data_IF_036681537587
#
_entry.id   IF_036681537587
#
_cell.length_a   1.000
_cell.length_b   1.000
_cell.length_c   1.000
_cell.angle_alpha   90.00
_cell.angle_beta   90.00
_cell.angle_gamma   90.00
#
_symmetry.space_group_name_H-M   'P 1'
#
loop_
_entity.id
_entity.type
_entity.pdbx_description
1 polymer ?
#
# COMPACT_ATOMS: atom_id res chain seq x y z
N UNK A 1 16.50 -14.56 -17.38
CA UNK A 1 17.69 -14.74 -16.13
C UNK A 1 18.79 -15.38 -16.44
N UNK A 2 20.48 -14.60 -16.18
CA UNK A 2 21.26 -15.55 -16.20
C UNK A 2 21.79 -16.48 -15.27
N UNK A 3 22.40 -17.25 -15.15
CA UNK A 3 23.48 -18.23 -14.22
C UNK A 3 24.63 -17.40 -13.72
N UNK A 4 24.77 -17.44 -12.67
CA UNK A 4 26.47 -17.03 -11.91
C UNK A 4 26.70 -17.81 -11.19
N UNK A 5 27.59 -18.19 -10.70
CA UNK A 5 28.55 -18.80 -10.27
C UNK A 5 29.65 -18.19 -9.08
N UNK A 6 29.13 -18.11 -7.98
CA UNK A 6 29.68 -17.10 -6.67
C UNK A 6 31.34 -18.01 -6.77
N UNK A 7 32.11 -16.52 -6.56
CA UNK A 7 33.69 -16.95 -6.87
C UNK A 7 34.17 -16.66 -5.10
N UNK A 8 35.62 -16.41 -4.98
CA UNK A 8 36.03 -16.21 -3.88
C UNK A 8 36.04 -14.53 -3.52
N UNK A 9 35.78 -14.00 -2.58
CA UNK A 9 35.67 -12.62 -2.34
C UNK A 9 34.31 -11.95 -2.46
N UNK A 10 33.32 -12.25 -3.49
CA UNK A 10 31.91 -12.29 -3.79
C UNK A 10 31.22 -12.21 -2.61
N UNK A 11 30.16 -10.97 -2.94
CA UNK A 11 28.69 -11.13 -1.73
C UNK A 11 28.08 -10.64 -2.84
N UNK A 12 26.74 -11.16 -2.07
CA UNK A 12 25.55 -10.33 -3.22
C UNK A 12 25.49 -9.38 -3.36
N UNK A 13 25.87 -7.81 -2.92
CA UNK A 13 26.26 -6.77 -3.19
C UNK A 13 27.26 -6.64 -4.26
N UNK A 14 28.31 -7.02 -4.46
CA UNK A 14 29.59 -6.90 -5.08
C UNK A 14 29.16 -7.96 -6.82
N UNK A 15 28.01 -9.03 -6.51
CA UNK A 15 27.60 -9.65 -7.83
C UNK A 15 26.60 -9.05 -8.21
N UNK A 16 25.51 -7.90 -7.21
CA UNK A 16 24.52 -7.37 -8.33
C UNK A 16 24.82 -5.84 -9.24
N UNK A 17 25.99 -5.32 -7.85
CA UNK A 17 26.72 -4.19 -8.59
C UNK A 17 27.86 -4.53 -9.99
N UNK A 18 28.18 -5.41 -9.94
CA UNK A 18 28.50 -6.29 -11.31
C UNK A 18 27.89 -6.20 -12.12
N UNK A 19 27.12 -7.37 -12.28
CA UNK A 19 25.93 -7.99 -13.04
C UNK A 19 24.41 -7.22 -12.96
N UNK A 20 24.16 -6.34 -12.31
CA UNK A 20 23.25 -5.65 -12.73
C UNK A 20 23.05 -3.80 -12.63
N UNK A 21 24.76 -3.49 -12.46
CA UNK A 21 24.75 -2.24 -12.06
C UNK A 21 25.02 -1.31 -11.16
N UNK A 22 25.68 -0.35 -10.90
CA UNK A 22 25.81 0.00 -9.40
C UNK A 22 25.13 0.33 -8.53
N UNK A 23 24.03 0.45 -9.09
CA UNK A 23 22.66 0.93 -8.21
C UNK A 23 21.93 -0.30 -7.87
N UNK A 24 22.10 -1.86 -8.33
CA UNK A 24 21.37 -3.15 -8.33
C UNK A 24 21.38 -3.63 -7.10
N UNK A 25 19.95 -3.88 -6.52
CA UNK A 25 19.83 -4.16 -5.36
C UNK A 25 20.05 -5.71 -5.44
N UNK A 26 20.42 -6.05 -4.02
CA UNK A 26 21.11 -7.42 -4.08
C UNK A 26 20.23 -8.13 -3.54
N UNK A 27 19.33 -7.80 -3.22
CA UNK A 27 18.12 -8.36 -2.26
C UNK A 27 17.32 -9.16 -3.32
N UNK A 28 17.51 -8.78 -4.49
CA UNK A 28 16.58 -9.09 -5.67
C UNK A 28 17.00 -10.57 -5.98
N UNK A 29 18.76 -10.72 -6.49
CA UNK A 29 19.16 -11.68 -6.47
C UNK A 29 19.10 -12.88 -5.34
N UNK A 30 19.25 -12.28 -3.88
CA UNK A 30 19.01 -13.23 -2.59
C UNK A 30 17.76 -13.72 -2.91
N UNK A 31 16.87 -13.28 -3.40
CA UNK A 31 15.21 -13.58 -3.42
C UNK A 31 15.16 -15.10 -4.01
N UNK A 32 15.32 -14.72 -5.69
CA UNK A 32 15.09 -15.08 -6.50
C UNK A 32 16.01 -16.59 -6.51
N UNK A 33 16.73 -16.54 -5.36
CA UNK A 33 17.67 -17.69 -4.96
C UNK A 33 17.52 -17.99 -3.52
N UNK A 34 16.36 -17.94 -3.17
CA UNK A 34 15.87 -18.04 -1.30
C UNK A 34 17.02 -18.04 -0.60
N UNK A 35 17.93 -17.13 -0.61
CA UNK A 35 18.92 -16.93 0.65
C UNK A 35 18.52 -16.11 1.18
N UNK A 36 18.01 -16.59 2.73
CA UNK A 36 17.55 -16.08 3.83
C UNK A 36 18.76 -15.28 4.72
N UNK A 37 20.16 -15.69 4.38
CA UNK A 37 21.02 -14.83 5.20
C UNK A 37 22.40 -14.62 4.21
N UNK A 38 22.56 -13.00 3.65
CA UNK A 38 23.41 -13.28 2.74
C UNK A 38 24.55 -13.45 3.17
N UNK A 39 25.55 -13.81 4.33
CA UNK A 39 26.37 -14.33 5.14
C UNK A 39 26.88 -15.56 4.13
N UNK A 40 25.58 -16.57 4.22
CA UNK A 40 25.32 -18.12 3.80
C UNK A 40 26.23 -18.36 2.46
N UNK A 41 26.57 -17.24 1.41
CA UNK A 41 27.17 -17.09 0.48
C UNK A 41 28.36 -18.17 0.40
N UNK A 42 28.37 -19.17 -1.01
CA UNK A 42 29.43 -20.38 -0.65
C UNK A 42 30.18 -20.20 -1.97
N UNK A 43 31.41 -20.06 -2.02
CA UNK A 43 31.84 -19.89 -3.66
C UNK A 43 31.99 -21.05 -4.21
N UNK A 44 31.38 -21.10 -5.24
CA UNK A 44 30.85 -22.34 -6.09
C UNK A 44 29.08 -22.50 -6.18
N UNK A 45 28.47 -21.76 -5.40
CA UNK A 45 26.90 -21.77 -5.24
C UNK A 45 26.52 -21.24 -6.80
N UNK A 46 25.84 -21.77 -7.35
CA UNK A 46 24.72 -21.32 -8.28
C UNK A 46 23.73 -20.13 -8.04
N UNK A 47 24.13 -18.92 -8.71
CA UNK A 47 22.64 -18.31 -8.32
C UNK A 47 22.19 -17.80 -9.94
N UNK A 48 20.78 -17.85 -9.50
CA UNK A 48 20.45 -16.96 -10.90
C UNK A 48 20.10 -15.62 -10.52
N UNK A 49 20.60 -14.82 -11.74
CA UNK A 49 20.63 -13.76 -11.84
C UNK A 49 19.89 -12.76 -12.56
N UNK A 50 18.95 -11.56 -12.29
CA UNK A 50 17.61 -11.17 -13.35
C UNK A 50 18.54 -10.83 -14.73
N UNK A 51 18.25 -11.32 -15.60
CA UNK A 51 18.88 -10.23 -16.38
C UNK A 51 18.14 -9.01 -16.34
N UNK A 52 18.62 -7.79 -16.60
CA UNK A 52 18.28 -6.56 -16.99
C UNK A 52 17.80 -7.04 -17.97
N UNK A 53 16.06 -6.84 -18.17
CA UNK A 53 15.23 -7.04 -18.87
C UNK A 53 14.11 -5.79 -18.74
N UNK A 54 14.84 -4.29 -18.55
CA UNK A 54 14.00 -3.21 -18.79
C UNK A 54 14.93 -2.11 -18.33
N UNK A 55 15.07 -1.45 -19.91
CA UNK A 55 15.98 -0.03 -19.59
C UNK A 55 15.34 0.48 -18.20
N UNK A 56 16.09 1.23 -17.52
CA UNK A 56 15.22 2.10 -16.17
C UNK A 56 15.13 3.26 -17.38
N UNK A 57 13.58 3.04 -16.65
CA UNK A 57 12.72 4.23 -16.88
C UNK A 57 12.92 5.18 -16.51
N UNK A 58 13.30 6.35 -17.30
CA UNK A 58 13.83 7.32 -16.41
C UNK A 58 13.15 8.28 -15.62
N UNK A 59 13.84 7.24 -14.00
CA UNK A 59 13.71 7.75 -12.77
C UNK A 59 13.42 9.14 -13.17
N UNK A 60 11.82 9.73 -12.94
CA UNK A 60 12.51 10.94 -12.57
C UNK A 60 13.91 11.65 -11.49
N UNK A 61 14.62 12.40 -11.73
CA UNK A 61 15.92 12.79 -11.42
C UNK A 61 16.16 12.39 -10.00
N UNK A 62 14.35 13.40 -9.65
CA UNK A 62 13.95 13.53 -8.54
C UNK A 62 13.83 12.35 -7.49
N UNK A 63 12.77 11.27 -8.30
CA UNK A 63 12.78 10.28 -7.41
C UNK A 63 14.05 9.15 -7.04
N UNK A 64 15.09 8.92 -7.90
CA UNK A 64 16.11 8.78 -7.84
C UNK A 64 17.03 9.71 -6.63
N UNK A 65 17.63 10.69 -6.97
CA UNK A 65 18.07 11.47 -5.80
C UNK A 65 17.67 11.12 -4.57
N UNK A 66 16.30 11.43 -4.10
CA UNK A 66 15.79 11.01 -2.65
C UNK A 66 15.41 9.77 -2.59
N UNK A 67 15.71 8.64 -3.36
CA UNK A 67 15.49 7.49 -3.28
C UNK A 67 17.46 7.20 -2.60
N UNK A 68 18.09 7.52 -3.42
CA UNK A 68 19.62 7.23 -3.12
C UNK A 68 19.91 8.16 -1.53
N UNK A 69 19.46 9.70 -1.70
CA UNK A 69 19.67 9.83 0.01
C UNK A 69 19.35 9.37 1.00
N UNK A 70 17.76 9.13 0.93
CA UNK A 70 17.15 8.20 2.41
C UNK A 70 17.66 6.68 2.15
N UNK A 71 18.03 6.38 1.43
CA UNK A 71 17.92 4.85 1.67
C UNK A 71 20.04 4.49 1.73
N UNK A 72 20.80 5.70 1.30
CA UNK A 72 22.23 6.22 1.73
C UNK A 72 22.02 6.10 3.33
N UNK A 73 21.37 7.12 3.76
CA UNK A 73 21.47 7.63 5.23
C UNK A 73 20.76 6.60 6.21
N UNK A 74 20.29 5.21 5.44
CA UNK A 74 19.52 3.88 6.44
C UNK A 74 20.41 2.78 6.20
N UNK A 75 21.78 3.02 7.15
CA UNK A 75 22.94 1.58 7.01
C UNK A 75 21.63 0.85 7.73
N UNK A 76 22.00 -1.04 7.32
CA UNK A 76 21.18 -1.51 8.47
C UNK A 76 21.95 -1.37 10.12
N UNK A 77 22.96 -0.68 10.04
CA UNK A 77 23.68 -0.85 11.28
C UNK A 77 22.91 0.39 12.19
N UNK A 78 22.42 0.41 12.89
CA UNK A 78 21.93 1.32 14.10
C UNK A 78 23.12 2.62 14.31
N UNK A 79 22.86 3.53 13.18
CA UNK A 79 23.83 4.71 13.12
C UNK A 79 22.31 5.67 14.02
N UNK A 80 23.24 6.43 14.76
CA UNK A 80 23.10 7.35 15.39
C UNK A 80 22.00 8.84 14.37
N UNK A 81 20.79 8.91 14.60
CA UNK A 81 20.20 10.06 13.94
C UNK A 81 19.89 11.37 14.32
N UNK A 82 20.73 12.48 14.51
CA UNK A 82 20.16 13.98 14.90
C UNK A 82 18.29 13.99 14.00
N UNK A 83 18.02 14.93 14.77
CA UNK A 83 16.47 15.63 14.39
C UNK A 83 16.47 17.25 14.90
N UNK A 84 16.57 17.65 13.51
CA UNK A 84 16.78 19.46 13.79
C UNK A 84 15.20 20.33 12.78
N UNK A 85 14.94 20.91 13.51
CA UNK A 85 13.64 21.61 12.54
C UNK A 85 14.18 23.41 12.54
N UNK A 86 13.80 23.53 11.16
CA UNK A 86 14.17 24.54 10.25
C UNK A 86 13.17 25.15 9.56
N UNK A 87 12.05 26.55 10.36
CA UNK A 87 11.21 26.29 9.98
C UNK A 87 9.99 25.35 10.10
N UNK A 88 8.90 24.84 9.14
CA UNK A 88 8.26 23.54 9.14
C UNK A 88 9.24 22.85 8.91
N UNK A 89 10.64 22.91 7.70
CA UNK A 89 10.97 21.26 8.00
C UNK A 89 12.20 20.92 9.09
N UNK A 90 11.44 19.44 8.85
CA UNK A 90 12.34 18.39 9.56
C UNK A 90 13.57 17.73 8.84
N UNK A 91 14.73 17.89 9.60
CA UNK A 91 16.14 17.66 8.80
C UNK A 91 16.49 16.10 9.99
N UNK A 92 16.90 15.23 8.98
CA UNK A 92 17.70 13.92 9.58
C UNK A 92 18.80 14.48 9.24
N UNK A 93 19.94 14.23 10.14
CA UNK A 93 21.25 14.45 10.33
C UNK A 93 21.99 13.21 10.62
N UNK A 94 22.85 12.27 9.76
CA UNK A 94 23.23 11.07 10.28
C UNK A 94 24.53 11.75 11.01
N UNK A 95 24.93 10.95 12.33
CA UNK A 95 26.11 11.30 13.28
C UNK A 95 27.13 11.30 12.71
N UNK A 96 27.44 9.77 12.04
CA UNK A 96 28.76 9.19 11.11
C UNK A 96 29.06 10.13 10.38
N UNK A 97 28.52 10.44 9.56
CA UNK A 97 28.84 11.00 8.12
C UNK A 97 29.16 12.93 7.95
N UNK A 98 27.98 13.39 9.18
CA UNK A 98 27.01 14.44 9.09
C UNK A 98 26.00 14.67 7.49
N UNK A 99 26.11 13.76 7.06
CA UNK A 99 25.21 14.19 5.50
C UNK A 99 23.05 14.31 6.56
N UNK A 100 22.84 15.32 5.54
CA UNK A 100 21.75 15.36 6.37
C UNK A 100 20.70 15.52 5.02
N UNK A 101 19.43 15.73 5.24
CA UNK A 101 18.31 15.52 4.30
C UNK A 101 17.02 16.60 4.83
N UNK A 102 16.10 16.91 4.28
CA UNK A 102 14.81 17.44 4.64
C UNK A 102 13.90 16.45 4.19
N UNK A 103 13.32 16.06 5.16
CA UNK A 103 12.39 14.45 5.09
C UNK A 103 11.26 14.57 5.23
N UNK A 104 10.73 15.49 6.53
CA UNK A 104 8.88 15.81 6.51
C UNK A 104 8.59 17.00 7.06
N UNK A 105 7.78 17.64 7.19
CA UNK A 105 7.62 18.79 7.74
C UNK A 105 6.88 18.17 8.86
N UNK A 106 6.74 19.32 10.03
CA UNK A 106 6.06 19.60 11.11
C UNK A 106 4.59 20.24 11.51
N UNK A 107 3.99 19.25 12.24
CA UNK A 107 2.27 20.01 12.08
C UNK A 107 1.86 19.16 13.55
N UNK A 108 1.39 20.72 14.06
CA UNK A 108 0.62 19.81 15.13
C UNK A 108 1.54 19.04 16.73
N UNK A 109 1.21 17.94 16.51
CA UNK A 109 1.76 17.03 17.55
C UNK A 109 3.20 16.16 17.23
N UNK A 110 3.11 16.22 15.94
CA UNK A 110 4.04 15.51 14.92
C UNK A 110 4.58 15.98 13.42
N UNK A 111 4.62 15.25 12.43
CA UNK A 111 5.01 15.31 11.48
C UNK A 111 4.19 14.90 10.36
N UNK A 112 4.85 15.29 9.31
CA UNK A 112 3.56 14.83 7.76
C UNK A 112 5.02 14.76 6.58
N UNK A 113 4.86 14.11 5.87
CA UNK A 113 5.59 13.72 4.43
C UNK A 113 4.61 13.35 3.44
N UNK A 114 4.23 14.07 2.22
CA UNK A 114 3.29 13.79 0.95
C UNK A 114 4.19 12.18 0.15
N UNK A 115 5.17 11.97 0.26
CA UNK A 115 5.68 11.06 -0.25
C UNK A 115 6.06 11.42 -2.06
N UNK A 116 6.70 10.73 -2.77
CA UNK A 116 7.12 11.02 -3.66
C UNK A 116 6.80 9.73 -5.01
N UNK A 117 6.59 8.66 -3.88
CA UNK A 117 6.18 7.32 -4.97
C UNK A 117 4.56 6.98 -5.06
N UNK A 118 4.26 7.25 -6.03
CA UNK A 118 3.14 7.17 -6.68
C UNK A 118 2.89 5.87 -6.99
N UNK A 119 1.51 5.17 -7.25
CA UNK A 119 1.46 3.96 -7.43
C UNK A 119 1.22 3.54 -9.00
N UNK A 120 0.93 4.20 -9.85
CA UNK A 120 1.40 4.33 -11.38
C UNK A 120 2.79 3.67 -11.79
N UNK A 121 3.37 4.90 -10.89
CA UNK A 121 5.25 4.58 -11.15
C UNK A 121 5.27 3.14 -10.58
N UNK A 122 5.25 2.81 -9.79
CA UNK A 122 5.31 1.71 -9.10
C UNK A 122 4.63 0.42 -9.93
N UNK A 123 3.63 0.49 -10.77
CA UNK A 123 3.04 -0.78 -11.59
C UNK A 123 4.19 -0.58 -12.79
N UNK A 124 4.34 0.29 -13.16
CA UNK A 124 5.85 -0.25 -14.40
C UNK A 124 7.23 -0.80 -13.38
N UNK A 125 7.58 -0.33 -12.73
CA UNK A 125 8.83 -1.25 -11.96
C UNK A 125 8.26 -2.50 -11.44
N UNK A 126 6.94 -2.25 -11.03
CA UNK A 126 7.03 -3.53 -9.76
C UNK A 126 5.65 -4.63 -10.33
N UNK A 127 5.45 -4.64 -11.96
CA UNK A 127 4.90 -5.29 -12.64
C UNK A 127 5.36 -7.17 -11.96
N UNK A 128 6.11 -6.81 -12.30
CA UNK A 128 6.47 -8.43 -11.86
C UNK A 128 6.35 -8.93 -10.60
N UNK A 129 6.36 -8.00 -9.36
CA UNK A 129 6.15 -8.25 -8.11
C UNK A 129 4.65 -8.48 -8.20
N UNK A 130 3.71 -7.56 -8.73
CA UNK A 130 2.48 -7.62 -8.75
C UNK A 130 1.88 -8.91 -9.46
N UNK A 131 2.49 -9.80 -10.54
CA UNK A 131 1.88 -11.08 -10.80
C UNK A 131 2.65 -12.18 -9.99
N UNK A 132 3.63 -12.10 -9.28
CA UNK A 132 3.87 -13.09 -7.86
C UNK A 132 2.73 -12.98 -6.82
N UNK A 133 2.26 -11.88 -6.36
CA UNK A 133 0.86 -11.32 -6.14
C UNK A 133 -0.05 -12.36 -6.62
N UNK A 134 -0.35 -12.54 -7.45
CA UNK A 134 -1.24 -12.62 -8.42
C UNK A 134 -2.59 -12.05 -8.48
N UNK A 135 -1.97 -10.68 -9.27
CA UNK A 135 -3.08 -9.78 -9.17
C UNK A 135 -3.49 -9.76 -10.56
N UNK A 136 -4.72 -9.59 -10.56
CA UNK A 136 -5.30 -9.40 -12.13
C UNK A 136 -5.20 -7.58 -12.60
N UNK A 137 -5.11 -7.73 -14.05
CA UNK A 137 -5.25 -6.74 -14.50
C UNK A 137 -6.02 -5.44 -14.65
N UNK A 138 -7.45 -6.25 -13.71
CA UNK A 138 -8.43 -5.61 -13.74
C UNK A 138 -8.19 -4.91 -12.19
N UNK A 139 -7.78 -5.39 -11.44
CA UNK A 139 -7.54 -5.68 -10.04
C UNK A 139 -6.52 -4.33 -10.03
N UNK A 140 -5.40 -4.37 -10.50
CA UNK A 140 -4.24 -3.52 -11.01
C UNK A 140 -5.11 -1.79 -11.04
N UNK A 141 -5.96 -1.71 -12.74
CA UNK A 141 -6.78 -0.85 -12.60
C UNK A 141 -7.36 0.30 -11.77
N UNK A 142 -8.32 -0.67 -11.20
CA UNK A 142 -9.03 -0.34 -9.85
C UNK A 142 -8.25 -0.17 -9.15
N UNK A 143 -7.28 -0.10 -8.71
CA UNK A 143 -6.59 0.12 -7.46
C UNK A 143 -5.61 1.36 -8.08
N UNK A 144 -5.23 1.74 -9.17
CA UNK A 144 -4.29 2.85 -9.98
C UNK A 144 -5.15 4.12 -9.92
N UNK A 145 -6.50 3.98 -10.51
CA UNK A 145 -7.53 5.09 -10.21
C UNK A 145 -7.91 5.19 -9.17
N UNK A 146 -8.54 4.36 -8.12
CA UNK A 146 -8.28 4.87 -6.55
C UNK A 146 -7.52 5.83 -6.24
N UNK A 147 -6.58 4.66 -6.39
CA UNK A 147 -4.98 5.69 -5.65
C UNK A 147 -4.60 7.10 -5.80
N UNK A 148 -5.55 7.68 -7.19
CA UNK A 148 -4.87 8.39 -7.79
C UNK A 148 -5.51 9.89 -6.98
N UNK A 149 -6.94 9.61 -6.09
CA UNK A 149 -7.54 10.76 -4.84
C UNK A 149 -6.63 10.16 -3.61
N UNK A 150 -5.52 9.67 -3.76
CA UNK A 150 -5.29 9.32 -1.90
C UNK A 150 -3.20 9.83 -2.31
N UNK A 151 -2.97 9.07 -1.35
CA UNK A 151 -1.48 9.64 -0.42
C UNK A 151 -0.25 9.09 -2.02
N UNK A 152 0.54 8.64 -1.23
CA UNK A 152 1.83 8.37 -1.93
C UNK A 152 1.95 6.60 -0.90
N UNK A 153 3.10 5.73 -2.00
CA UNK A 153 3.35 5.07 -1.03
C UNK A 153 4.40 4.54 0.09
N UNK A 154 5.16 5.57 0.37
CA UNK A 154 5.90 6.27 1.23
C UNK A 154 5.72 7.83 1.64
N UNK A 155 4.39 8.05 2.19
CA UNK A 155 3.26 9.22 2.58
C UNK A 155 3.45 8.41 4.25
N UNK A 156 3.39 9.58 4.84
CA UNK A 156 3.60 9.57 6.34
C UNK A 156 2.91 10.86 7.00
N UNK A 157 1.94 10.02 7.85
CA UNK A 157 1.58 11.47 8.79
C UNK A 157 1.54 10.98 10.11
N UNK A 158 2.22 11.38 11.82
CA UNK A 158 2.34 11.47 12.83
C UNK A 158 1.53 12.48 14.13
N UNK A 159 0.82 13.28 13.41
CA UNK A 159 0.19 14.44 13.73
C UNK A 159 -1.17 14.27 14.55
N UNK A 160 -2.37 13.29 13.66
CA UNK A 160 -3.67 13.48 14.37
C UNK A 160 -3.65 12.74 15.17
N UNK A 161 -5.08 12.41 15.58
CA UNK A 161 -5.75 11.02 16.47
C UNK A 161 -5.14 9.51 16.29
N UNK A 162 -4.41 9.47 15.70
CA UNK A 162 -4.11 7.94 14.65
C UNK A 162 -2.54 7.84 14.74
N UNK A 163 -1.92 8.91 15.62
CA UNK A 163 -0.52 8.81 15.81
C UNK A 163 0.41 8.03 14.76
N UNK A 164 0.21 7.33 13.88
CA UNK A 164 1.05 7.31 12.81
C UNK A 164 0.09 6.66 11.85
N UNK A 165 0.00 7.33 10.72
CA UNK A 165 -0.66 6.92 9.05
C UNK A 165 0.58 6.78 8.47
N UNK A 166 0.59 5.38 7.77
CA UNK A 166 1.43 5.17 6.34
C UNK A 166 0.77 4.63 5.44
N UNK A 167 1.45 5.28 3.98
CA UNK A 167 1.45 4.51 2.62
C UNK A 167 -0.01 5.18 1.93
N UNK A 168 -0.35 4.51 1.13
CA UNK A 168 -0.98 5.09 -0.62
C UNK A 168 -2.51 5.10 0.38
N UNK A 169 -2.76 4.60 1.36
CA UNK A 169 -4.71 4.69 2.00
C UNK A 169 -4.06 4.94 3.40
N UNK A 170 -3.03 5.64 3.75
CA UNK A 170 -2.81 6.02 5.04
C UNK A 170 -3.68 5.24 5.79
N UNK A 171 -2.77 3.80 5.66
CA UNK A 171 -3.37 2.89 7.35
C UNK A 171 -2.50 3.32 8.47
N UNK A 172 -3.44 3.50 9.75
CA UNK A 172 -3.55 4.02 10.60
C UNK A 172 -3.20 2.81 11.63
N UNK A 173 -1.98 3.48 12.73
CA UNK A 173 -2.10 2.93 14.27
C UNK A 173 -3.29 2.69 14.47
N UNK A 174 -4.52 3.20 14.52
CA UNK A 174 -5.53 3.50 15.07
C UNK A 174 -5.88 4.61 16.25
N UNK A 175 -6.57 4.90 17.04
CA UNK A 175 -6.80 6.00 18.28
C UNK A 175 -6.39 4.98 19.21
N UNK A 176 -6.55 5.83 20.25
CA UNK A 176 -5.80 5.41 22.01
C UNK A 176 -7.15 3.97 22.16
N UNK A 177 -6.70 3.17 22.53
CA UNK A 177 -7.54 1.69 22.95
C UNK A 177 -8.14 0.92 21.85
N UNK A 178 -8.17 1.71 20.51
CA UNK A 178 -8.07 1.13 19.47
C UNK A 178 -7.46 0.20 18.72
N UNK A 179 -7.56 -0.83 17.82
CA UNK A 179 -6.83 -1.09 16.36
C UNK A 179 -6.50 -0.48 15.50
N UNK A 180 -5.71 -0.44 15.16
CA UNK A 180 -5.62 -0.04 13.44
C UNK A 180 -5.31 -0.98 11.97
N UNK A 181 -5.40 -0.28 10.83
CA UNK A 181 -5.07 -1.39 10.05
C UNK A 181 -3.78 -1.32 9.84
N UNK A 182 -2.92 -0.37 10.24
CA UNK A 182 -1.84 -0.38 9.78
C UNK A 182 -0.89 -1.75 10.35
N UNK A 183 -1.26 -2.20 11.28
CA UNK A 183 -0.74 -3.63 12.35
C UNK A 183 -0.74 -4.40 11.60
N UNK A 184 -2.03 -4.84 10.16
CA UNK A 184 -2.70 -5.80 9.68
C UNK A 184 -1.57 -5.72 8.28
N UNK A 185 -1.48 -4.29 7.81
CA UNK A 185 -0.32 -4.55 6.33
C UNK A 185 0.93 -4.97 7.01
N UNK A 186 1.47 -4.61 8.23
CA UNK A 186 2.75 -4.97 8.67
C UNK A 186 2.98 -6.50 9.23
N UNK A 187 1.50 -7.05 9.91
CA UNK A 187 1.44 -8.39 9.64
C UNK A 187 1.75 -9.36 8.35
N UNK A 188 0.89 -8.79 7.41
CA UNK A 188 1.29 -9.27 6.01
C UNK A 188 2.32 -9.32 5.28
N UNK A 189 3.01 -7.98 5.71
CA UNK A 189 4.52 -8.03 5.22
C UNK A 189 5.47 -8.91 5.75
N UNK A 190 4.99 -8.99 7.21
CA UNK A 190 6.12 -9.71 8.28
C UNK A 190 6.21 -11.78 7.64
N UNK A 191 4.84 -11.90 6.91
CA UNK A 191 4.41 -13.40 6.82
C UNK A 191 4.98 -13.59 5.31
N UNK A 192 4.89 -12.33 4.60
CA UNK A 192 5.71 -12.84 2.93
C UNK A 192 7.23 -12.49 3.03
N UNK A 193 7.00 -11.77 3.92
CA UNK A 193 8.92 -10.76 3.63
C UNK A 193 9.15 -10.21 5.20
N UNK A 194 9.79 -11.73 5.57
CA UNK A 194 9.72 -11.98 7.14
C UNK A 194 11.49 -10.90 6.87
N UNK A 195 12.35 -10.87 5.82
CA UNK A 195 13.69 -10.23 5.93
C UNK A 195 13.42 -8.91 5.84
N UNK A 196 12.01 -8.36 5.13
CA UNK A 196 12.33 -6.86 4.38
C UNK A 196 11.60 -6.32 6.45
N UNK A 197 10.36 -6.67 6.92
CA UNK A 197 10.24 -6.76 8.00
C UNK A 197 11.05 -6.72 8.97
N UNK A 198 11.63 -7.60 9.13
CA UNK A 198 13.01 -7.74 10.18
C UNK A 198 13.99 -6.52 10.07
N UNK A 199 14.35 -6.08 8.47
CA UNK A 199 15.32 -4.97 8.26
C UNK A 199 14.65 -3.54 8.55
N UNK A 200 13.57 -3.22 8.00
CA UNK A 200 12.69 -1.73 8.54
C UNK A 200 12.06 -1.22 9.97
N UNK A 201 11.90 -2.67 10.98
CA UNK A 201 10.69 -2.79 11.52
C UNK A 201 11.27 -3.27 12.42
N UNK A 202 11.74 -4.72 12.62
CA UNK A 202 11.77 -5.70 13.83
C UNK A 202 13.27 -5.71 14.51
N UNK A 203 14.43 -5.29 13.50
CA UNK A 203 15.64 -4.89 14.52
C UNK A 203 15.44 -3.57 15.20
N UNK A 204 14.47 -2.62 14.80
CA UNK A 204 14.74 -1.33 16.22
C UNK A 204 13.30 -1.71 17.19
N UNK A 205 12.65 -3.06 17.81
CA UNK A 205 11.74 -3.54 18.24
C UNK A 205 10.13 -3.37 17.96
N UNK A 206 9.82 -3.24 16.67
CA UNK A 206 8.60 -3.17 16.01
C UNK A 206 8.43 -4.55 15.75
N UNK A 207 7.00 -4.79 16.28
CA UNK A 207 6.35 -5.98 15.99
C UNK A 207 5.12 -6.06 15.99
N UNK A 208 4.10 -6.70 15.05
CA UNK A 208 2.63 -6.43 14.89
C UNK A 208 2.12 -7.69 14.76
N UNK A 209 0.71 -7.84 15.47
CA UNK A 209 -0.15 -9.06 15.36
C UNK A 209 -1.31 -8.49 14.87
N UNK A 210 -1.98 -9.02 14.17
CA UNK A 210 -3.46 -9.43 13.37
C UNK A 210 -3.95 -10.71 13.68
N UNK A 211 -5.11 -10.50 14.15
CA UNK A 211 -6.03 -11.87 14.01
C UNK A 211 -6.72 -11.97 12.47
N UNK A 212 -7.35 -11.13 12.50
CA UNK A 212 -8.65 -10.87 11.15
C UNK A 212 -7.93 -10.67 9.75
N UNK A 213 -6.57 -9.99 9.59
CA UNK A 213 -6.22 -9.47 8.80
C UNK A 213 -6.57 -7.84 8.45
N UNK A 214 -7.40 -7.35 8.92
CA UNK A 214 -8.10 -6.17 8.95
C UNK A 214 -7.61 -4.87 10.13
N UNK A 215 -7.71 -5.25 11.42
CA UNK A 215 -7.51 -4.80 12.52
C UNK A 215 -6.08 -5.55 13.57
N UNK A 216 -5.27 -4.37 13.61
CA UNK A 216 -4.17 -5.16 14.59
C UNK A 216 -3.53 -4.04 15.89
N UNK A 217 -2.55 -4.58 16.77
CA UNK A 217 -1.79 -4.25 17.58
C UNK A 217 -0.30 -3.97 17.09
N UNK A 218 0.40 -2.85 17.31
CA UNK A 218 1.61 -2.83 16.99
C UNK A 218 2.39 -2.75 18.55
N UNK A 219 2.89 -3.46 18.17
CA UNK A 219 3.94 -3.38 20.11
C UNK A 219 5.82 -2.56 19.42
N UNK A 220 5.86 -2.21 20.94
CA UNK A 220 7.49 -1.55 20.49
C UNK A 220 7.95 -2.17 21.55
N UNK A 221 9.49 -2.93 21.52
CA UNK A 221 9.90 -3.73 22.30
C UNK A 221 9.15 -4.62 23.04
N UNK A 222 8.50 -5.28 22.71
CA UNK A 222 7.42 -6.18 23.24
C UNK A 222 6.48 -5.77 24.04
N UNK A 223 6.52 -4.62 24.24
CA UNK A 223 5.37 -3.31 24.83
C UNK A 223 4.44 -3.36 23.76
N UNK A 224 2.93 -4.04 23.58
CA UNK A 224 1.90 -3.70 22.95
C UNK A 224 1.35 -2.13 23.26
N UNK A 225 1.47 -1.55 22.24
CA UNK A 225 1.22 0.52 22.13
C UNK A 225 -0.47 0.28 22.12
N UNK A 226 -1.13 0.53 23.36
CA UNK A 226 -2.65 0.20 23.65
C UNK A 226 -2.77 1.94 24.05
N UNK A 227 -2.50 2.36 25.05
CA UNK A 227 -2.67 3.96 25.33
C UNK A 227 -2.11 4.54 24.65
N UNK A 228 -2.61 5.99 24.87
CA UNK A 228 -2.06 7.17 24.31
C UNK A 228 -0.73 7.65 24.64
N UNK A 229 -0.02 7.27 25.66
CA UNK A 229 1.18 7.44 26.25
C UNK A 229 2.12 6.68 25.25
N UNK A 230 1.72 5.34 25.10
CA UNK A 230 2.42 3.98 24.23
C UNK A 230 2.00 4.68 22.85
N UNK A 231 0.93 4.52 22.68
CA UNK A 231 1.26 5.68 20.83
C UNK A 231 1.64 6.83 20.52
N UNK A 232 2.01 7.45 21.53
CA UNK A 232 2.69 8.78 21.39
C UNK A 232 4.76 8.70 20.90
N UNK A 233 4.55 7.23 21.59
CA UNK A 233 5.85 7.04 20.84
C UNK A 233 6.35 7.15 19.73
N UNK A 234 5.11 6.66 18.46
CA UNK A 234 5.54 6.79 17.44
C UNK A 234 4.92 8.17 16.53
N UNK A 235 5.03 9.26 17.22
CA UNK A 235 4.96 10.72 16.53
C UNK A 235 6.60 10.42 16.61
N UNK A 236 7.22 10.03 17.25
CA UNK A 236 9.06 10.47 17.10
C UNK A 236 9.26 10.74 15.80
N UNK A 237 10.15 11.79 15.24
CA UNK A 237 10.56 11.94 13.82
C UNK A 237 11.32 10.70 13.29
N UNK A 238 12.05 10.25 13.80
CA UNK A 238 12.45 8.68 14.01
C UNK A 238 11.71 7.39 13.30
N UNK A 239 10.50 7.68 13.91
CA UNK A 239 9.13 6.74 12.96
C UNK A 239 8.95 6.94 11.48
N UNK A 240 8.56 8.14 11.52
CA UNK A 240 8.26 8.66 10.31
C UNK A 240 9.29 8.59 9.38
N UNK A 241 10.85 9.00 9.54
CA UNK A 241 11.73 8.39 8.74
C UNK A 241 11.97 6.98 8.06
N UNK A 242 11.67 6.06 9.32
CA UNK A 242 11.78 4.62 8.79
C UNK A 242 10.71 4.00 7.96
N UNK A 243 9.55 4.61 8.61
CA UNK A 243 7.94 4.31 7.33
C UNK A 243 8.46 4.88 6.54
N UNK A 244 8.63 6.14 6.24
CA UNK A 244 9.17 6.79 4.83
C UNK A 244 10.01 6.01 4.00
N UNK A 245 11.06 5.54 4.53
CA UNK A 245 12.24 4.79 3.86
C UNK A 245 11.70 3.52 3.36
N UNK A 246 11.05 2.88 4.12
CA UNK A 246 10.01 1.61 4.14
C UNK A 246 9.19 2.08 2.89
N UNK A 247 8.54 2.47 2.69
CA UNK A 247 7.49 2.93 1.60
C UNK A 247 8.67 3.45 0.35
N UNK A 248 9.94 3.21 0.07
CA UNK A 248 10.38 3.14 -1.07
C UNK A 248 10.75 1.78 -1.43
N UNK A 249 10.76 0.87 -0.74
CA UNK A 249 11.16 -0.61 -1.29
C UNK A 249 10.07 -1.00 -1.64
N UNK A 250 10.34 -2.02 -3.01
CA UNK A 250 9.43 -2.26 -3.75
C UNK A 250 8.78 -3.75 -3.44
N UNK A 251 9.00 -4.05 -2.57
CA UNK A 251 8.31 -5.35 -1.87
C UNK A 251 7.43 -4.80 -0.63
N UNK A 252 7.57 -3.58 -0.03
CA UNK A 252 6.48 -3.60 1.10
C UNK A 252 5.87 -2.42 0.28
N UNK A 253 6.31 -2.02 -1.06
CA UNK A 253 4.62 -1.07 -2.05
C UNK A 253 4.09 -2.39 -2.33
N UNK A 254 4.65 -3.74 -2.76
CA UNK A 254 3.70 -4.58 -3.59
C UNK A 254 2.68 -4.68 -2.54
N UNK A 255 3.14 -4.87 -0.86
CA UNK A 255 2.45 -5.99 0.27
C UNK A 255 1.24 -4.36 0.08
N UNK A 256 1.20 -2.86 0.10
CA UNK A 256 0.83 -2.24 0.02
C UNK A 256 -0.68 -2.46 -1.10
N UNK A 257 -0.16 -2.61 -2.48
CA UNK A 257 -1.18 -2.76 -3.02
C UNK A 257 -1.95 -3.46 -2.76
N UNK A 258 -1.88 -5.42 -2.36
CA UNK A 258 -2.21 -6.49 -1.93
C UNK A 258 -3.02 -5.77 -0.84
N UNK A 259 -2.68 -4.97 -0.04
CA UNK A 259 -3.39 -5.05 1.54
C UNK A 259 -4.67 -4.02 1.00
N UNK A 260 -4.54 -3.02 0.47
CA UNK A 260 -5.03 -2.20 -0.58
C UNK A 260 -6.66 -2.81 -1.31
N UNK A 261 -6.44 -3.67 -2.10
CA UNK A 261 -7.07 -4.35 -3.00
C UNK A 261 -8.14 -5.76 -2.02
N UNK A 262 -7.34 -6.19 -1.16
CA UNK A 262 -8.08 -6.83 -0.12
C UNK A 262 -9.25 -6.60 0.58
N UNK A 263 -9.45 -5.11 0.29
CA UNK A 263 -10.35 -4.17 1.12
C UNK A 263 -11.69 -5.21 0.50
N UNK A 264 -11.85 -5.43 -0.62
CA UNK A 264 -12.73 -5.89 -1.34
C UNK A 264 -13.72 -7.16 -0.41
N UNK A 265 -12.26 -7.86 -0.17
CA UNK A 265 -12.93 -9.01 0.71
C UNK A 265 -13.86 -8.60 1.89
N UNK A 266 -13.74 -7.72 2.20
CA UNK A 266 -14.72 -7.12 3.65
C UNK A 266 -15.96 -6.63 3.08
N UNK A 267 -16.22 -6.26 2.05
CA UNK A 267 -17.95 -5.72 1.78
C UNK A 267 -18.17 -6.25 -0.04
N UNK A 268 -17.42 -6.26 -0.95
CA UNK A 268 -17.51 -6.47 -2.04
C UNK A 268 -17.77 -7.70 -2.33
N UNK A 269 -16.96 -8.51 -1.81
CA UNK A 269 -17.05 -10.25 -1.57
C UNK A 269 -17.89 -11.14 -0.64
N UNK A 270 -17.99 -10.30 0.51
CA UNK A 270 -18.61 -10.66 1.64
C UNK A 270 -19.53 -11.14 1.40
N UNK A 271 -20.02 -12.64 1.43
CA UNK A 271 -21.23 -13.56 1.77
C UNK A 271 -21.82 -12.71 3.36
N UNK A 272 -21.51 -12.55 4.18
CA UNK A 272 -22.54 -11.98 5.16
C UNK A 272 -22.75 -10.51 5.02
N UNK A 273 -23.02 -9.73 3.73
CA UNK A 273 -23.13 -8.65 3.35
C UNK A 273 -24.06 -8.76 2.72
N UNK A 274 -24.94 -9.13 2.40
CA UNK A 274 -25.80 -9.76 0.98
C UNK A 274 -26.83 -8.38 0.77
N UNK A 275 -27.54 -7.62 -0.16
CA UNK A 275 -28.37 -6.87 -0.72
C UNK A 275 -29.56 -7.30 -1.36
N UNK A 276 -30.67 -7.62 -1.23
CA UNK A 276 -31.73 -8.32 -1.78
C UNK A 276 -31.42 -9.71 -1.48
N UNK A 277 -30.35 -10.57 -1.09
CA UNK A 277 -29.80 -11.80 -1.68
C UNK A 277 -29.10 -11.59 -2.25
N UNK A 278 -28.31 -10.61 -2.74
CA UNK A 278 -27.32 -10.77 -3.68
C UNK A 278 -26.05 -10.13 -3.04
N UNK A 279 -24.88 -10.82 -3.18
CA UNK A 279 -23.41 -10.09 -2.76
C UNK A 279 -23.28 -8.88 -3.45
N UNK A 280 -21.96 -7.53 -3.29
CA UNK A 280 -22.14 -6.52 -4.60
C UNK A 280 -21.54 -6.99 -5.43
N UNK A 281 -20.70 -8.04 -5.40
CA UNK A 281 -19.88 -8.37 -7.01
C UNK A 281 -20.53 -9.47 -7.85
N UNK A 282 -21.92 -9.27 -7.03
CA UNK A 282 -23.05 -10.22 -8.05
C UNK A 282 -24.10 -8.59 -8.77
N UNK A 283 -24.16 -7.79 -8.09
CA UNK A 283 -24.92 -6.90 -8.73
C UNK A 283 -24.04 -5.44 -8.97
N UNK A 284 -23.18 -5.08 -8.77
CA UNK A 284 -21.82 -3.78 -9.51
C UNK A 284 -20.40 -4.75 -10.23
N UNK A 285 -20.95 -4.92 -11.14
CA UNK A 285 -19.49 -5.96 -11.58
C UNK A 285 -18.69 -5.25 -12.71
N UNK A 286 -18.63 -4.01 -13.41
CA UNK A 286 -17.89 -2.77 -13.96
C UNK A 286 -16.36 -2.30 -12.82
N UNK A 287 -15.60 -2.28 -13.66
CA UNK A 287 -14.22 -2.14 -13.31
C UNK A 287 -14.83 -0.28 -12.61
N UNK A 288 -15.13 0.29 -13.22
CA UNK A 288 -15.75 1.97 -12.71
C UNK A 288 -16.86 1.40 -11.52
N UNK A 289 -17.88 0.43 -11.11
CA UNK A 289 -18.16 0.37 -10.20
C UNK A 289 -17.69 -0.11 -9.04
N UNK A 290 -16.50 -0.61 -9.18
CA UNK A 290 -15.73 -1.81 -8.22
C UNK A 290 -14.60 -0.27 -7.73
N UNK A 291 -14.06 0.92 -8.51
CA UNK A 291 -13.76 1.54 -7.92
C UNK A 291 -14.35 2.63 -7.16
N UNK A 292 -15.13 3.25 -7.67
CA UNK A 292 -15.98 4.27 -7.08
C UNK A 292 -16.62 3.30 -5.44
N UNK A 293 -16.66 1.91 -5.30
CA UNK A 293 -16.96 1.17 -4.01
C UNK A 293 -15.83 1.09 -3.25
N UNK A 294 -14.45 1.18 -3.61
CA UNK A 294 -13.04 1.04 -3.07
C UNK A 294 -12.96 2.66 -2.55
N UNK A 295 -12.95 3.56 -3.65
CA UNK A 295 -12.58 4.74 -3.34
C UNK A 295 -13.78 5.19 -2.06
N UNK A 296 -14.96 5.01 -1.60
CA UNK A 296 -15.69 4.93 -0.71
C UNK A 296 -15.20 4.27 0.65
N UNK A 297 -14.92 3.26 0.25
CA UNK A 297 -14.53 2.37 1.42
C UNK A 297 -13.21 2.62 2.13
N UNK A 298 -12.62 3.18 0.94
CA UNK A 298 -10.95 4.20 1.70
C UNK A 298 -11.55 4.97 2.39
N UNK A 299 -12.15 6.15 2.31
CA UNK A 299 -12.76 7.01 2.78
C UNK A 299 -14.36 6.73 4.26
N UNK A 300 -14.93 6.34 4.14
CA UNK A 300 -15.60 6.17 4.57
C UNK A 300 -16.47 4.10 4.48
N UNK A 301 -15.10 3.26 5.64
CA UNK A 301 -16.02 1.97 4.82
C UNK A 301 -17.49 1.72 5.33
N UNK A 302 -17.83 2.25 6.80
CA UNK A 302 -19.00 2.00 7.45
C UNK A 302 -20.44 2.49 6.55
N UNK A 303 -19.96 3.21 5.46
CA UNK A 303 -20.85 3.98 4.50
C UNK A 303 -21.24 3.08 3.45
N UNK A 304 -20.63 2.57 2.71
CA UNK A 304 -20.32 1.55 1.39
C UNK A 304 -22.04 0.99 1.22
N UNK A 305 -21.95 -0.03 2.53
CA UNK A 305 -23.42 -1.04 2.28
C UNK A 305 -24.40 -0.08 2.47
N UNK A 306 -24.75 0.70 3.28
CA UNK A 306 -26.20 1.37 3.13
C UNK A 306 -26.23 2.15 2.50
N UNK A 307 -25.26 2.98 1.82
CA UNK A 307 -24.62 4.13 0.64
C UNK A 307 -25.80 3.10 -0.48
N UNK A 308 -25.40 2.18 -0.97
CA UNK A 308 -25.89 0.98 -1.89
C UNK A 308 -27.00 0.41 -1.95
N UNK A 309 -27.33 0.39 -0.32
CA UNK A 309 -28.65 -0.43 -0.27
C UNK A 309 -29.49 0.51 -0.43
N UNK A 310 -29.76 1.86 -0.10
CA UNK A 310 -30.39 3.07 -0.68
C UNK A 310 -30.75 3.33 -2.31
N UNK A 311 -29.26 3.19 -2.56
CA UNK A 311 -29.42 3.53 -3.99
C UNK A 311 -29.96 2.38 -4.96
N UNK A 312 -30.39 1.10 -4.62
CA UNK A 312 -30.79 0.01 -4.78
C UNK A 312 -32.27 0.23 -4.69
N UNK A 313 -32.66 0.85 -3.52
CA UNK A 313 -33.71 0.92 -3.22
C UNK A 313 -34.37 2.14 -4.14
N UNK A 314 -33.95 3.32 -4.02
CA UNK A 314 -33.87 4.30 -5.37
C UNK A 314 -34.30 3.90 -6.79
N UNK A 315 -33.66 2.73 -6.95
CA UNK A 315 -33.79 2.16 -8.42
C UNK A 315 -34.52 1.47 -8.90
N UNK A 316 -35.86 1.31 -7.78
CA UNK A 316 -36.87 0.71 -7.77
C UNK A 316 -36.91 -0.81 -8.48
N UNK A 317 -35.35 -1.26 -8.43
CA UNK A 317 -35.25 -2.62 -8.87
C UNK A 317 -35.78 -3.90 -8.52
N UNK A 318 -36.30 -4.79 -8.70
CA UNK A 318 -37.21 -5.90 -7.99
C UNK A 318 -35.45 -6.91 -7.83
N UNK A 319 -36.31 -8.16 -6.79
CA UNK A 319 -34.44 -9.03 -6.71
C UNK A 319 -34.84 -9.99 -7.85
N UNK A 320 -35.55 -9.96 -9.09
CA UNK A 320 -35.70 -10.33 -10.48
C UNK A 320 -34.96 -10.03 -10.92
N UNK A 321 -34.87 -8.87 -11.32
CA UNK A 321 -34.23 -7.52 -12.13
C UNK A 321 -32.61 -7.26 -11.70
N UNK A 322 -32.39 -7.67 -10.26
CA UNK A 322 -31.06 -7.34 -10.37
C UNK A 322 -30.41 -8.65 -10.28
N UNK A 323 -31.16 -10.18 -10.31
CA UNK A 323 -30.71 -11.11 -10.61
C UNK A 323 -30.67 -11.38 -12.27
N UNK A 324 -31.38 -11.09 -12.85
CA UNK A 324 -31.27 -10.87 -14.45
C UNK A 324 -29.62 -9.84 -14.97
N UNK A 325 -29.46 -8.83 -13.97
CA UNK A 325 -28.39 -8.27 -13.92
C UNK A 325 -27.82 -7.74 -15.25
N UNK A 326 -29.11 -6.77 -15.94
CA UNK A 326 -28.41 -5.86 -17.42
C UNK A 326 -27.33 -5.01 -16.62
N UNK A 327 -27.10 -4.54 -18.28
CA UNK A 327 -25.81 -2.91 -17.79
C UNK A 327 -26.92 -1.59 -17.71
N UNK A 328 -27.96 -1.57 -17.91
CA UNK A 328 -28.70 -0.63 -17.49
C UNK A 328 -29.10 -0.70 -16.02
N UNK A 329 -29.37 -1.64 -15.46
CA UNK A 329 -29.95 -1.51 -14.09
C UNK A 329 -28.10 -1.37 -13.32
N UNK A 330 -27.18 -2.11 -13.62
CA UNK A 330 -25.85 -1.69 -13.13
C UNK A 330 -25.80 -0.61 -13.05
N UNK A 331 -26.36 0.57 -14.38
CA UNK A 331 -25.86 1.85 -14.35
C UNK A 331 -26.93 2.67 -13.90
N UNK A 332 -28.39 2.43 -13.69
CA UNK A 332 -29.28 2.60 -12.76
C UNK A 332 -28.71 2.94 -11.24
N UNK A 333 -28.15 1.66 -11.07
CA UNK A 333 -27.81 1.69 -9.71
C UNK A 333 -26.41 2.80 -9.12
N UNK A 334 -25.56 2.97 -10.10
CA UNK A 334 -24.41 3.24 -9.88
C UNK A 334 -24.66 4.93 -10.14
N UNK A 335 -25.78 5.47 -10.52
CA UNK A 335 -26.43 6.96 -11.27
C UNK A 335 -26.93 7.33 -9.57
N UNK A 336 -27.91 6.28 -8.65
CA UNK A 336 -28.13 6.60 -8.03
C UNK A 336 -27.21 6.84 -6.84
N UNK A 337 -26.49 5.43 -6.47
CA UNK A 337 -25.52 5.78 -5.65
C UNK A 337 -24.51 7.06 -5.64
N UNK A 338 -24.21 7.47 -6.69
CA UNK A 338 -23.26 8.58 -7.07
C UNK A 338 -24.16 9.58 -6.27
N UNK A 339 -25.35 9.89 -6.40
CA UNK A 339 -26.43 10.91 -6.02
C UNK A 339 -25.84 10.82 -4.54
N UNK A 340 -26.33 9.58 -4.11
CA UNK A 340 -26.30 9.35 -2.48
C UNK A 340 -25.26 9.50 -1.73
N UNK A 341 -24.09 9.27 -2.51
CA UNK A 341 -22.99 9.18 -2.06
C UNK A 341 -22.27 10.48 -1.12
N UNK A 342 -23.21 11.90 -2.20
CA UNK A 342 -22.16 13.33 -1.90
C UNK A 342 -22.74 14.02 -0.58
N UNK A 343 -23.92 13.01 -0.15
CA UNK A 343 -24.85 13.76 1.52
C UNK A 343 -24.71 12.50 2.18
N UNK A 344 -24.26 11.53 1.99
CA UNK A 344 -24.29 10.28 2.57
C UNK A 344 -23.71 10.36 3.70
N UNK A 345 -24.36 10.36 5.26
CA UNK A 345 -23.64 10.74 6.06
C UNK A 345 -23.79 11.65 6.91
N UNK A 346 -24.43 12.62 6.26
CA UNK A 346 -24.82 13.91 6.59
C UNK A 346 -23.17 14.79 7.14
N UNK A 347 -22.71 15.22 8.53
CA UNK A 347 -21.67 15.79 8.44
C UNK A 347 -20.22 15.13 8.69
N UNK A 348 -20.96 13.77 8.59
CA UNK A 348 -19.46 12.74 8.06
C UNK A 348 -19.67 11.86 6.92
N UNK A 349 -20.35 12.89 5.81
CA UNK A 349 -19.89 12.23 4.58
C UNK A 349 -19.09 12.58 4.12
N UNK A 350 -18.69 11.73 3.01
CA UNK A 350 -17.35 11.73 2.50
C UNK A 350 -16.71 12.98 1.55
N UNK A 351 -15.87 13.64 2.09
CA UNK A 351 -15.47 14.76 1.27
C UNK A 351 -14.85 14.75 0.05
N UNK A 352 -15.11 16.04 -0.44
CA UNK A 352 -15.22 15.56 -2.03
C UNK A 352 -15.50 14.53 -3.05
N UNK A 353 -16.89 14.31 -2.57
CA UNK A 353 -17.55 12.43 -3.47
C UNK A 353 -17.34 13.03 -4.87
N UNK A 354 -17.94 14.58 -5.02
CA UNK A 354 -18.02 14.50 -6.78
C UNK A 354 -16.41 14.94 -7.56
N UNK A 355 -16.10 15.12 -6.92
CA UNK A 355 -14.23 15.67 -7.56
C UNK A 355 -13.72 14.37 -7.54
N UNK A 356 -14.03 13.47 -6.68
CA UNK A 356 -13.42 12.10 -6.57
C UNK A 356 -13.76 11.12 -7.54
N UNK A 357 -15.38 11.24 -7.97
CA UNK A 357 -15.81 10.46 -8.60
C UNK A 357 -15.57 10.88 -10.13
N UNK A 358 -15.53 12.01 -10.28
CA UNK A 358 -15.08 12.59 -11.66
C UNK A 358 -14.01 12.48 -11.89
N UNK A 359 -12.46 12.34 -11.40
CA UNK A 359 -11.29 11.48 -11.44
C UNK A 359 -11.84 10.00 -12.04
N UNK A 360 -12.36 9.31 -11.14
CA UNK A 360 -12.89 8.30 -11.72
C UNK A 360 -13.25 7.94 -13.23
N UNK A 361 -14.30 8.37 -13.27
CA UNK A 361 -14.86 9.00 -14.37
C UNK A 361 -14.26 8.99 -15.74
N UNK A 362 -13.22 10.02 -15.59
CA UNK A 362 -12.23 10.33 -16.94
C UNK A 362 -11.03 9.03 -16.96
N UNK A 363 -11.48 8.09 -16.24
CA UNK A 363 -9.97 6.79 -16.47
C UNK A 363 -11.51 5.82 -17.29
N UNK A 364 -12.68 6.72 -17.55
CA UNK A 364 -13.08 6.03 -18.50
C UNK A 364 -12.72 5.97 -19.93
N UNK A 365 -12.67 7.63 -19.99
CA UNK A 365 -12.25 8.29 -21.36
C UNK A 365 -10.80 8.17 -21.73
N UNK A 366 -10.26 7.34 -20.68
CA UNK A 366 -8.98 7.27 -21.32
C UNK A 366 -8.31 5.53 -21.23
N UNK A 367 -9.57 5.19 -21.46
CA UNK A 367 -9.42 3.69 -21.44
C UNK A 367 -9.15 2.75 -20.04
N UNK A 368 -8.29 3.67 -19.46
CA UNK A 368 -7.69 2.90 -17.95
C UNK A 368 -9.00 1.98 -16.84
N UNK A 369 -9.97 2.41 -17.35
CA UNK A 369 -11.44 1.41 -16.65
C UNK A 369 -12.41 1.30 -17.55
N UNK A 370 -12.91 0.11 -17.35
CA UNK A 370 -13.95 -0.46 -18.03
C UNK A 370 -15.34 0.34 -17.34
N UNK A 371 -16.11 1.32 -17.63
CA UNK A 371 -17.30 0.84 -17.25
C UNK A 371 -18.76 -1.06 -17.64
N UNK A 372 -18.17 -1.12 -18.58
CA UNK A 372 -19.02 -2.48 -19.06
C UNK A 372 -19.03 -3.61 -18.25
N UNK A 373 -20.07 -4.26 -17.95
CA UNK A 373 -21.11 -5.04 -16.77
C UNK A 373 -20.28 -6.42 -17.24
N UNK A 374 -19.51 -6.67 -16.04
CA UNK A 374 -18.67 -7.79 -15.80
C UNK A 374 -16.91 -7.84 -16.30
N UNK A 375 -16.63 -6.57 -16.26
CA UNK A 375 -15.31 -6.28 -16.68
C UNK A 375 -14.39 -6.09 -15.40
N UNK A 376 -14.85 -6.20 -14.27
CA UNK A 376 -14.05 -6.38 -13.23
C UNK A 376 -13.76 -8.05 -13.12
N UNK A 377 -12.55 -8.25 -12.92
CA UNK A 377 -11.48 -9.41 -12.80
C UNK A 377 -10.61 -9.76 -11.85
N UNK A 378 -11.21 -10.92 -10.52
CA UNK A 378 -10.14 -10.71 -9.64
C UNK A 378 -10.02 -11.98 -9.48
N UNK A 379 -8.39 -12.69 -9.07
CA UNK A 379 -7.60 -13.47 -8.79
C UNK A 379 -7.70 -13.70 -7.30
N UNK A 380 -8.67 -13.16 -6.37
CA UNK A 380 -8.61 -13.22 -5.18
C UNK A 380 -8.32 -15.08 -4.10
N UNK A 381 -9.36 -16.07 -5.41
CA UNK A 381 -9.54 -17.21 -5.10
C UNK A 381 -7.72 -17.83 -5.19
N UNK A 382 -7.28 -17.50 -6.09
CA UNK A 382 -5.73 -18.20 -6.36
C UNK A 382 -4.39 -17.65 -5.53
N UNK A 383 -4.98 -15.86 -4.48
CA UNK A 383 -4.73 -15.88 -3.70
C UNK A 383 -4.49 -16.28 -2.35
N UNK A 384 -5.94 -16.93 -2.39
CA UNK A 384 -6.20 -17.37 -0.72
C UNK A 384 -5.25 -18.64 -0.66
N UNK A 385 -5.21 -19.74 -1.42
CA UNK A 385 -4.79 -20.96 -1.97
C UNK A 385 -3.51 -20.87 -1.51
N UNK A 386 -2.15 -19.79 -2.19
CA UNK A 386 -1.09 -19.47 -1.90
C UNK A 386 -0.75 -18.77 -0.12
N UNK A 387 -1.41 -18.53 0.86
CA UNK A 387 -1.35 -17.82 2.10
C UNK A 387 -1.19 -19.36 3.18
#
# INVERSE_FOLDING_TARGET
>A
MQEYIVKSGDTLSSIARRLLGANADWREIARINNITNPASLQVGQRLLIPTAATPPIAQNSEVAMVKNTLQGVYPPNKVAISFTTVGNDVIAKLLNTGQQESFAKTKDLGVYRFGIFKLRDFIIYGSGLLQQLQMSPSEINVMLVTSANEGSLDAINTWDSQYLSFGIFQWTLGSAGQQGELPALLTTLKRRYPSEFQYYFGQFGIDATSLDGITGWLSLNNIRLVSEADKNLMRQPIWALRFAIAGMDSLIQSVQVLHGISRLDRFYFSPSQTLKGFTLSQILTSEFAVALLLDHHVNRPSHVIGCVTDAIARSGLTPAQIAQSSADNEALIIQNYLTLRETYGGVNAMTKSSQRAELIRQAINTGSLSPQRLSFRSNRQSRFVSL
#
